data_IF_745933927024
#
_entry.id   IF_745933927024
#
_cell.length_a   1.000
_cell.length_b   1.000
_cell.length_c   1.000
_cell.angle_alpha   90.00
_cell.angle_beta   90.00
_cell.angle_gamma   90.00
#
_symmetry.space_group_name_H-M   'P 1'
#
loop_
_entity.id
_entity.type
_entity.pdbx_description
1 polymer ?
#
# COMPACT_ATOMS: atom_id res chain seq x y z
N UNK A 1 -11.74 16.50 -14.61
CA UNK A 1 -11.43 15.68 -14.03
C UNK A 1 -10.66 14.64 -15.32
N UNK A 2 -9.56 14.14 -15.60
CA UNK A 2 -8.37 13.60 -16.14
C UNK A 2 -8.75 11.65 -15.98
N UNK A 3 -8.79 11.46 -16.81
CA UNK A 3 -8.47 9.50 -16.83
C UNK A 3 -7.71 9.23 -16.42
N UNK A 4 -6.58 9.54 -15.87
CA UNK A 4 -5.08 9.04 -15.28
C UNK A 4 -5.41 9.16 -14.30
N UNK A 5 -6.38 10.25 -13.21
CA UNK A 5 -6.62 10.37 -12.02
C UNK A 5 -7.64 9.65 -11.28
N UNK A 6 -8.62 9.17 -12.74
CA UNK A 6 -9.69 8.04 -12.34
C UNK A 6 -8.77 6.67 -12.23
N UNK A 7 -8.26 6.26 -12.57
CA UNK A 7 -7.01 5.08 -12.91
C UNK A 7 -6.14 4.91 -11.20
N UNK A 8 -5.58 6.33 -11.24
CA UNK A 8 -4.97 6.26 -10.04
C UNK A 8 -5.81 6.37 -8.73
N UNK A 9 -7.56 6.35 -8.58
CA UNK A 9 -8.35 6.40 -7.45
C UNK A 9 -8.28 5.17 -7.13
N UNK A 10 -8.88 3.95 -8.28
CA UNK A 10 -9.30 2.57 -8.38
C UNK A 10 -8.11 1.85 -7.83
N UNK A 11 -6.66 1.90 -8.93
CA UNK A 11 -5.47 1.37 -7.97
C UNK A 11 -5.07 1.36 -6.63
N UNK A 12 -5.13 3.31 -6.41
CA UNK A 12 -5.15 2.91 -4.81
C UNK A 12 -6.09 2.31 -3.41
N UNK A 13 -7.67 2.28 -4.05
CA UNK A 13 -8.59 1.12 -3.58
C UNK A 13 -8.17 0.15 -3.75
N UNK A 14 -8.06 -0.68 -4.72
CA UNK A 14 -7.74 -1.91 -4.31
C UNK A 14 -6.73 -2.17 -4.07
N UNK A 15 -5.67 -1.47 -3.62
CA UNK A 15 -4.51 -1.98 -3.30
C UNK A 15 -4.36 -1.77 -1.48
N UNK A 16 -5.55 -0.87 -0.87
CA UNK A 16 -5.60 -0.57 0.15
C UNK A 16 -6.82 -2.19 0.80
N UNK A 17 -7.54 -2.54 -0.51
CA UNK A 17 -8.43 -3.77 -0.06
C UNK A 17 -7.59 -4.53 0.25
N UNK A 18 -6.53 -4.94 -0.66
CA UNK A 18 -5.71 -6.07 -0.79
C UNK A 18 -4.69 -5.97 0.39
N UNK A 19 -4.23 -4.73 1.29
CA UNK A 19 -3.50 -4.87 2.27
C UNK A 19 -4.24 -4.90 3.61
N UNK A 20 -5.85 -4.48 3.61
CA UNK A 20 -6.67 -5.01 4.68
C UNK A 20 -6.54 -6.50 4.35
N UNK A 21 -6.73 -7.73 3.63
CA UNK A 21 -6.87 -8.69 3.61
C UNK A 21 -5.32 -9.07 4.29
N UNK A 22 -4.05 -8.64 3.44
CA UNK A 22 -2.77 -9.39 4.25
C UNK A 22 -2.59 -9.17 5.16
N UNK A 23 -3.22 -7.94 6.17
CA UNK A 23 -3.15 -7.75 7.68
C UNK A 23 -4.23 -8.60 8.39
N UNK A 24 -5.25 -9.61 8.07
CA UNK A 24 -6.08 -9.84 8.41
C UNK A 24 -5.45 -11.67 8.02
N UNK A 25 -4.60 -11.95 7.61
CA UNK A 25 -3.84 -12.96 7.44
C UNK A 25 -2.70 -13.01 7.96
N UNK A 26 -2.01 -12.10 8.22
CA UNK A 26 -0.58 -11.79 9.20
C UNK A 26 -1.00 -11.92 10.60
N UNK A 27 -2.14 -11.61 11.15
CA UNK A 27 -3.22 -11.42 12.33
C UNK A 27 -3.39 -12.73 12.90
N UNK A 28 -3.73 -13.66 11.64
CA UNK A 28 -4.28 -15.32 12.08
C UNK A 28 -2.68 -15.87 12.18
N UNK A 29 -1.64 -15.78 11.36
CA UNK A 29 -0.67 -16.21 11.61
C UNK A 29 0.21 -16.29 12.45
N UNK A 30 -0.26 -14.81 13.19
CA UNK A 30 0.92 -14.43 13.85
C UNK A 30 -0.26 -15.23 15.46
N UNK A 31 -1.64 -15.31 15.51
CA UNK A 31 -2.00 -16.05 16.55
C UNK A 31 -1.78 -17.56 16.35
N UNK A 32 -1.50 -17.98 15.45
CA UNK A 32 -1.14 -19.72 15.64
C UNK A 32 0.64 -20.08 15.86
N UNK A 33 1.74 -19.08 15.14
CA UNK A 33 3.08 -19.07 15.13
C UNK A 33 3.89 -18.52 16.35
N UNK A 34 3.53 -17.31 16.56
CA UNK A 34 4.20 -16.70 17.80
C UNK A 34 5.90 -16.36 17.31
N UNK A 35 5.76 -16.41 15.89
CA UNK A 35 6.93 -16.17 15.14
C UNK A 35 8.00 -14.73 15.18
N UNK A 36 8.68 -14.00 15.52
CA UNK A 36 9.25 -12.82 16.16
C UNK A 36 9.44 -12.15 14.56
N UNK A 37 9.16 -12.84 13.37
CA UNK A 37 9.75 -12.73 12.11
C UNK A 37 8.26 -12.35 11.56
N UNK A 38 7.35 -13.02 12.31
CA UNK A 38 6.22 -12.30 11.36
C UNK A 38 5.51 -11.52 12.45
N UNK A 39 6.33 -10.80 13.47
CA UNK A 39 5.76 -9.45 14.26
C UNK A 39 6.61 -8.57 13.04
N UNK A 40 7.79 -9.06 13.34
CA UNK A 40 8.90 -7.87 12.31
C UNK A 40 8.36 -7.51 10.53
N UNK A 41 7.33 -8.46 9.86
CA UNK A 41 6.81 -8.04 8.66
C UNK A 41 5.48 -7.23 9.10
N UNK A 42 4.89 -7.66 10.07
CA UNK A 42 3.47 -6.74 10.38
C UNK A 42 3.49 -5.43 11.04
N UNK A 43 4.32 -4.92 11.47
CA UNK A 43 5.27 -3.61 12.40
C UNK A 43 5.48 -2.86 10.75
N UNK A 44 6.09 -3.65 10.08
CA UNK A 44 6.85 -2.93 8.33
C UNK A 44 5.44 -2.77 7.70
N UNK A 45 4.76 -4.08 7.64
CA UNK A 45 3.65 -3.73 7.02
C UNK A 45 2.39 -2.55 7.27
N UNK A 46 2.39 -2.46 8.46
CA UNK A 46 1.63 -1.61 9.10
C UNK A 46 1.97 0.45 9.20
N UNK A 47 3.75 0.16 9.14
CA UNK A 47 4.30 1.34 8.73
C UNK A 47 4.27 1.79 7.02
N UNK A 48 4.15 0.87 6.25
CA UNK A 48 4.02 0.93 4.85
C UNK A 48 2.36 1.49 4.55
N UNK A 49 1.56 1.06 4.89
CA UNK A 49 0.05 1.25 4.90
C UNK A 49 -0.13 2.88 5.69
N UNK A 50 0.44 3.32 6.98
CA UNK A 50 0.19 4.03 7.25
C UNK A 50 1.11 5.34 6.02
N UNK A 51 1.73 5.28 5.82
CA UNK A 51 2.58 5.69 4.55
C UNK A 51 1.76 5.98 3.08
N UNK A 52 1.17 4.98 2.86
CA UNK A 52 0.52 4.77 1.86
C UNK A 52 -1.31 5.44 2.10
N UNK A 53 -1.48 5.54 3.10
CA UNK A 53 -3.42 6.30 3.83
C UNK A 53 -2.25 7.91 3.53
N UNK A 54 -0.73 8.34 3.75
CA UNK A 54 -0.52 10.03 4.24
C UNK A 54 -0.55 10.17 2.34
N UNK A 55 -0.38 9.04 1.64
CA UNK A 55 0.13 10.03 0.07
C UNK A 55 -1.09 9.59 -0.40
N UNK A 56 -2.38 9.01 -0.27
CA UNK A 56 -3.89 9.51 -0.35
C UNK A 56 -4.13 11.11 -0.30
N UNK A 57 -3.76 11.01 1.31
CA UNK A 57 -4.31 12.12 2.21
C UNK A 57 -3.64 13.36 1.11
N UNK A 58 -2.34 13.27 0.91
CA UNK A 58 -1.66 13.92 0.40
C UNK A 58 -2.26 14.62 -1.08
N UNK A 59 -2.75 13.73 -1.74
CA UNK A 59 -3.64 13.61 -3.06
C UNK A 59 -4.72 14.27 -2.27
N UNK A 60 -5.44 14.20 -1.42
CA UNK A 60 -6.91 14.94 -1.54
C UNK A 60 -6.67 15.89 -1.25
N UNK A 61 -5.78 16.62 -0.78
CA UNK A 61 -5.74 17.81 -0.08
C UNK A 61 -4.51 19.13 -0.37
N UNK A 62 -3.86 18.35 -1.10
CA UNK A 62 -2.48 18.99 -1.56
C UNK A 62 -2.86 18.72 -3.20
N UNK A 63 -3.70 18.01 -3.99
CA UNK A 63 -3.83 18.08 -5.53
C UNK A 63 -3.66 19.64 -6.43
N UNK A 64 -3.71 20.65 -5.86
CA UNK A 64 -3.83 21.65 -6.44
C UNK A 64 -2.44 21.91 -6.51
N UNK A 65 -1.38 22.29 -5.24
CA UNK A 65 -0.12 21.93 -5.49
C UNK A 65 0.82 21.40 -6.27
N UNK A 66 0.07 20.11 -6.30
CA UNK A 66 0.94 19.34 -7.20
C UNK A 66 0.92 19.43 -8.69
N UNK A 67 2.54 19.59 -8.86
CA UNK A 67 2.65 19.94 -11.18
C UNK A 67 2.80 18.80 -10.91
N UNK A 68 1.71 19.03 -12.34
CA UNK A 68 2.04 17.61 -13.53
C UNK A 68 3.12 17.52 -13.80
N UNK A 69 4.59 17.91 -14.13
CA UNK A 69 5.67 16.57 -13.88
C UNK A 69 5.75 15.58 -12.87
N UNK A 70 5.19 15.81 -11.82
CA UNK A 70 5.43 15.38 -10.51
C UNK A 70 4.59 14.02 -10.57
N UNK A 71 3.38 13.97 -11.06
CA UNK A 71 2.80 12.74 -11.33
C UNK A 71 3.30 11.12 -11.20
N UNK A 72 3.87 11.20 -12.94
CA UNK A 72 4.74 10.35 -13.53
C UNK A 72 5.94 9.67 -12.32
N UNK A 73 6.16 10.43 -11.72
CA UNK A 73 7.14 9.93 -10.59
C UNK A 73 6.54 9.35 -9.18
N UNK A 74 5.30 9.74 -9.29
CA UNK A 74 4.22 9.21 -8.21
C UNK A 74 3.25 8.43 -8.34
N UNK A 75 3.08 8.16 -9.45
CA UNK A 75 2.64 6.82 -10.09
C UNK A 75 3.60 6.19 -9.65
N UNK A 76 4.98 5.49 -10.08
CA UNK A 76 5.69 4.68 -10.51
C UNK A 76 6.71 3.89 -9.18
N UNK A 77 6.28 5.44 -7.66
CA UNK A 77 6.48 4.83 -6.82
C UNK A 77 5.26 4.11 -6.18
N UNK A 78 4.32 4.51 -6.11
CA UNK A 78 2.65 3.83 -5.65
C UNK A 78 2.70 2.24 -6.38
N UNK A 79 3.44 2.20 -7.61
CA UNK A 79 3.57 1.23 -8.27
C UNK A 79 4.55 0.02 -8.40
N UNK A 80 5.13 0.59 -7.83
CA UNK A 80 6.72 -0.08 -6.97
C UNK A 80 6.23 -0.99 -5.56
N UNK A 81 5.11 -0.01 -5.14
CA UNK A 81 4.78 -0.24 -3.51
C UNK A 81 4.25 -1.35 -3.80
N UNK A 82 2.83 -1.34 -4.56
CA UNK A 82 2.47 -2.47 -4.39
C UNK A 82 2.74 -3.36 -4.91
N UNK A 83 3.82 -3.68 -5.69
CA UNK A 83 4.27 -4.93 -6.18
C UNK A 83 5.55 -5.09 -5.32
N UNK A 84 5.92 -4.58 -4.23
CA UNK A 84 7.09 -5.20 -3.02
C UNK A 84 5.47 -5.45 -2.63
N UNK A 85 4.26 -4.95 -1.81
CA UNK A 85 3.67 -5.80 -0.72
C UNK A 85 3.03 -7.09 -1.74
N UNK A 86 2.99 -7.22 -3.27
CA UNK A 86 2.32 -8.25 -3.60
C UNK A 86 3.51 -9.42 -3.51
N UNK A 87 4.83 -9.47 -3.71
CA UNK A 87 6.17 -9.77 -3.38
C UNK A 87 5.90 -10.66 -1.97
N UNK A 88 5.98 -9.90 -0.74
CA UNK A 88 5.88 -9.88 0.34
C UNK A 88 4.60 -11.02 0.79
N UNK A 89 3.42 -10.65 0.31
CA UNK A 89 2.17 -11.61 0.07
C UNK A 89 2.23 -13.17 -0.05
N UNK A 90 2.84 -13.03 -1.22
CA UNK A 90 3.52 -14.38 -2.11
C UNK A 90 5.06 -14.94 -1.30
N UNK A 91 5.16 -14.33 -0.98
CA UNK A 91 6.62 -15.29 0.19
C UNK A 91 6.05 -15.54 1.28
N UNK A 92 5.43 -14.62 1.76
CA UNK A 92 4.28 -15.14 3.34
C UNK A 92 3.59 -16.75 3.11
N UNK A 93 2.82 -16.22 1.84
CA UNK A 93 1.97 -17.74 1.88
C UNK A 93 2.30 -19.10 1.04
N UNK A 94 3.49 -18.98 0.67
CA UNK A 94 4.24 -19.91 0.44
C UNK A 94 4.75 -20.73 1.97
#
# INVERSE_FOLDING_TARGET
MSFLMDLSMYTAAISAVLLLVLVAVYLRVYRDTHAQFSLGLSVFASILFAQNILAVYSFLTMASYIQDPFLPYLLSINVAEALAIIALLRTTTR
#
